data_IF_381586771800
#
_entry.id   IF_381586771800
#
_cell.length_a   1.000
_cell.length_b   1.000
_cell.length_c   1.000
_cell.angle_alpha   90.00
_cell.angle_beta   90.00
_cell.angle_gamma   90.00
#
_symmetry.space_group_name_H-M   'P 1'
#
loop_
_entity.id
_entity.type
_entity.pdbx_description
1 polymer ?
#
# COMPACT_ATOMS: atom_id res chain seq x y z
N UNK A 1 -17.29 30.36 55.62
CA UNK A 1 -18.50 29.14 54.69
C UNK A 1 -18.07 29.16 53.49
N UNK A 2 -16.87 28.12 53.25
CA UNK A 2 -16.05 28.48 51.75
C UNK A 2 -16.91 27.15 51.03
N UNK A 3 -17.16 26.81 49.85
CA UNK A 3 -18.48 25.95 49.68
C UNK A 3 -17.03 25.87 47.96
N UNK A 4 -16.31 24.65 48.18
CA UNK A 4 -15.36 24.04 47.25
C UNK A 4 -16.80 23.06 46.65
N UNK A 5 -16.50 23.79 45.21
CA UNK A 5 -17.37 22.81 44.27
C UNK A 5 -15.75 21.99 43.36
N UNK A 6 -16.45 20.69 43.47
CA UNK A 6 -15.55 19.67 42.72
C UNK A 6 -16.13 19.46 42.06
N UNK A 7 -15.46 20.11 40.32
CA UNK A 7 -15.40 19.45 39.26
C UNK A 7 -15.15 18.14 39.09
N UNK A 8 -15.95 17.13 38.85
CA UNK A 8 -15.76 15.34 38.11
C UNK A 8 -15.17 15.46 37.10
N UNK A 9 -14.47 15.49 36.63
CA UNK A 9 -13.62 15.10 35.50
C UNK A 9 -14.03 13.49 35.07
N UNK A 10 -14.83 13.45 34.55
CA UNK A 10 -15.77 11.94 34.42
C UNK A 10 -15.37 11.67 32.77
N UNK A 11 -15.39 13.14 31.89
CA UNK A 11 -15.84 12.44 30.21
C UNK A 11 -14.35 11.96 29.59
N UNK A 12 -13.35 11.76 29.67
CA UNK A 12 -12.26 11.88 29.19
C UNK A 12 -12.09 10.11 29.06
N UNK A 13 -12.67 9.40 29.47
CA UNK A 13 -12.28 7.83 29.76
C UNK A 13 -13.45 6.99 29.09
N UNK A 14 -14.96 7.66 28.60
CA UNK A 14 -15.91 7.12 27.98
C UNK A 14 -15.42 7.58 26.50
N UNK A 15 -15.11 8.68 26.19
CA UNK A 15 -14.76 8.60 24.65
C UNK A 15 -13.72 7.80 23.63
N UNK A 16 -12.58 7.43 24.70
CA UNK A 16 -11.69 6.93 24.33
C UNK A 16 -11.95 5.30 23.94
N UNK A 17 -13.55 4.78 24.57
CA UNK A 17 -13.69 3.60 24.46
C UNK A 17 -13.95 3.06 23.32
N UNK A 18 -14.67 3.70 22.50
CA UNK A 18 -15.37 3.29 21.08
C UNK A 18 -14.48 4.01 20.00
N UNK A 19 -13.62 4.66 20.08
CA UNK A 19 -12.72 4.93 18.92
C UNK A 19 -11.67 4.21 18.14
N UNK A 20 -11.42 4.34 17.30
CA UNK A 20 -10.59 3.27 16.31
C UNK A 20 -9.59 4.43 15.28
N UNK A 21 -8.62 4.46 15.72
CA UNK A 21 -7.48 5.50 14.95
C UNK A 21 -6.60 4.46 13.61
N UNK A 22 -6.93 4.86 12.60
CA UNK A 22 -6.00 4.11 10.97
C UNK A 22 -5.78 5.44 10.38
N UNK A 23 -4.58 5.08 10.46
CA UNK A 23 -3.15 6.00 9.54
C UNK A 23 -2.65 5.02 8.34
N UNK A 24 -2.14 5.80 6.99
CA UNK A 24 -1.36 4.62 7.00
C UNK A 24 -1.02 5.28 5.10
N UNK A 25 -0.87 4.09 4.10
CA UNK A 25 -0.34 4.25 2.82
C UNK A 25 -2.02 4.73 1.99
N UNK A 26 -1.40 5.72 1.39
CA UNK A 26 -2.89 6.02 0.36
C UNK A 26 -3.29 5.10 -0.86
N UNK A 27 -2.28 4.03 -0.68
CA UNK A 27 -3.04 2.59 -1.55
C UNK A 27 -3.64 1.69 -0.09
N UNK A 28 -4.88 1.38 -0.42
CA UNK A 28 -5.85 0.40 0.47
C UNK A 28 -6.51 1.78 1.35
N UNK A 29 -6.03 2.94 1.21
CA UNK A 29 -6.72 4.23 1.87
C UNK A 29 -8.70 3.95 1.97
N UNK A 30 -8.63 3.54 -0.16
CA UNK A 30 -10.42 3.30 0.40
C UNK A 30 -10.99 2.22 1.01
N UNK A 31 -10.20 0.97 0.82
CA UNK A 31 -10.64 0.10 1.62
C UNK A 31 -10.61 0.16 3.23
N UNK A 32 -10.36 0.95 3.66
CA UNK A 32 -10.53 1.64 4.92
C UNK A 32 -11.68 2.39 5.59
N UNK A 33 -11.61 3.12 4.02
CA UNK A 33 -12.71 4.03 4.21
C UNK A 33 -14.02 3.19 4.40
N UNK A 34 -14.17 1.98 3.16
CA UNK A 34 -15.26 1.57 3.02
C UNK A 34 -15.46 0.93 4.12
N UNK A 35 -14.91 -0.23 4.91
CA UNK A 35 -15.31 -0.53 5.89
C UNK A 35 -15.25 0.15 7.11
N UNK A 36 -15.21 1.40 7.36
CA UNK A 36 -15.40 2.25 8.63
C UNK A 36 -16.75 2.27 7.94
N UNK A 37 -16.77 3.04 7.12
CA UNK A 37 -18.49 3.21 6.79
C UNK A 37 -19.14 2.54 6.79
N UNK A 38 -18.82 1.07 6.49
CA UNK A 38 -20.00 0.03 6.89
C UNK A 38 -20.12 -0.30 8.17
N UNK A 39 -18.87 -0.77 9.15
CA UNK A 39 -18.90 -0.92 10.69
C UNK A 39 -19.65 0.56 11.30
N UNK A 40 -19.80 1.97 11.48
CA UNK A 40 -20.54 2.64 11.77
C UNK A 40 -21.76 2.37 11.66
N UNK A 41 -22.40 1.45 10.22
CA UNK A 41 -23.59 1.58 10.11
C UNK A 41 -24.08 0.31 10.63
N UNK A 42 -23.15 -0.53 11.45
CA UNK A 42 -24.11 -1.64 12.18
C UNK A 42 -23.54 -1.37 14.07
N UNK A 43 -22.60 -0.16 14.44
CA UNK A 43 -21.94 0.24 15.43
C UNK A 43 -21.95 1.62 15.58
N UNK A 44 -23.32 2.22 15.57
CA UNK A 44 -23.68 3.71 15.03
C UNK A 44 -22.75 4.61 16.58
N UNK A 45 -22.23 3.99 17.99
CA UNK A 45 -21.82 5.08 18.91
C UNK A 45 -19.84 4.64 18.34
N UNK A 46 -19.45 3.77 17.27
CA UNK A 46 -18.05 3.70 17.12
C UNK A 46 -18.03 4.60 16.04
N UNK A 47 -16.49 5.36 16.61
CA UNK A 47 -16.27 6.66 15.40
C UNK A 47 -14.57 6.30 15.01
N UNK A 48 -14.59 6.18 13.81
CA UNK A 48 -13.59 5.54 13.21
C UNK A 48 -13.12 7.13 12.48
N UNK A 49 -11.70 6.74 12.56
CA UNK A 49 -10.76 7.73 11.79
C UNK A 49 -10.16 7.31 10.58
N UNK A 50 -10.23 7.69 10.09
CA UNK A 50 -9.26 7.02 8.83
C UNK A 50 -7.97 7.89 8.07
N UNK A 51 -7.13 8.05 8.28
CA UNK A 51 -6.09 9.31 7.27
C UNK A 51 -5.22 8.95 6.55
N UNK A 52 -4.69 9.38 5.83
CA UNK A 52 -3.28 8.70 4.97
C UNK A 52 -2.36 9.56 4.45
N UNK A 53 -1.32 9.23 5.68
CA UNK A 53 -0.30 10.11 6.30
C UNK A 53 1.52 9.08 5.28
N UNK A 54 1.04 8.71 4.79
CA UNK A 54 1.88 7.25 3.66
C UNK A 54 2.03 6.14 4.64
N UNK A 55 3.20 5.05 4.08
CA UNK A 55 3.08 3.78 5.13
C UNK A 55 4.09 4.27 5.94
N UNK A 56 5.04 4.97 5.61
CA UNK A 56 6.33 5.38 6.65
C UNK A 56 5.78 6.41 7.99
N UNK A 57 4.91 7.01 7.27
CA UNK A 57 4.34 8.07 8.16
C UNK A 57 3.52 7.85 8.99
N UNK A 58 2.33 6.79 8.88
CA UNK A 58 1.64 5.59 9.43
C UNK A 58 2.66 5.23 10.54
N UNK A 59 3.30 4.28 9.98
CA UNK A 59 4.23 3.53 10.79
C UNK A 59 4.67 4.18 12.13
N UNK A 60 5.46 5.21 12.34
CA UNK A 60 6.14 6.05 12.48
C UNK A 60 4.79 6.42 13.69
N UNK A 61 3.81 7.13 13.72
CA UNK A 61 3.00 7.37 14.62
C UNK A 61 2.29 5.83 15.10
N UNK A 62 2.46 4.78 14.21
CA UNK A 62 1.71 3.31 15.20
C UNK A 62 2.56 3.54 16.55
N UNK A 63 3.60 3.10 15.90
CA UNK A 63 4.83 2.56 16.81
C UNK A 63 5.52 3.48 17.96
N UNK A 64 4.55 4.92 17.80
CA UNK A 64 4.63 5.80 18.58
C UNK A 64 3.52 5.49 19.63
N UNK A 65 2.38 4.77 19.28
CA UNK A 65 1.48 4.71 19.97
C UNK A 65 0.37 5.75 19.94
N UNK A 66 0.26 6.37 19.03
CA UNK A 66 -0.56 7.65 18.17
C UNK A 66 -2.08 7.08 17.63
N UNK A 67 -1.51 5.80 17.18
CA UNK A 67 -3.09 5.23 16.21
C UNK A 67 -3.31 3.70 16.58
N UNK A 68 -4.11 2.61 16.54
CA UNK A 68 -4.23 1.51 16.40
C UNK A 68 -3.74 0.59 15.69
N UNK A 69 -4.11 1.24 14.44
CA UNK A 69 -4.01 -0.09 12.97
C UNK A 69 -3.43 1.56 11.83
N UNK A 70 -2.37 0.37 11.40
CA UNK A 70 -1.30 1.24 10.53
C UNK A 70 -1.65 0.17 9.04
N UNK A 71 -2.26 1.27 8.36
CA UNK A 71 -2.89 0.58 6.38
C UNK A 71 -1.05 0.66 6.26
N UNK A 72 -0.60 -0.37 5.57
CA UNK A 72 0.86 -0.31 4.93
C UNK A 72 0.59 -1.27 3.40
N UNK A 73 1.42 -0.37 1.97
CA UNK A 73 1.42 -1.20 1.19
C UNK A 73 2.82 -1.83 0.69
N UNK A 74 3.66 -2.40 1.85
CA UNK A 74 4.71 -3.24 1.80
C UNK A 74 4.70 -3.81 3.57
N UNK A 75 5.64 -4.43 3.47
CA UNK A 75 6.11 -5.20 4.80
C UNK A 75 6.77 -4.21 5.57
N UNK A 76 6.54 -4.30 7.07
CA UNK A 76 7.48 -3.99 7.63
C UNK A 76 8.81 -4.25 8.21
N UNK A 77 9.35 -2.93 7.92
CA UNK A 77 10.88 -3.09 8.26
C UNK A 77 11.38 -3.61 9.78
N UNK A 78 12.59 -3.83 9.47
CA UNK A 78 13.16 -4.47 10.99
C UNK A 78 13.40 -2.75 11.71
N UNK A 79 13.82 -1.53 11.09
CA UNK A 79 14.27 -0.53 11.17
C UNK A 79 12.82 -0.09 12.39
N UNK A 80 11.42 -0.35 12.07
CA UNK A 80 10.46 0.30 12.41
C UNK A 80 9.61 -1.26 13.26
N UNK A 81 10.10 -2.04 13.49
CA UNK A 81 10.00 -3.16 14.29
C UNK A 81 10.74 -2.96 15.44
N UNK A 82 12.32 -2.36 15.82
CA UNK A 82 12.69 -2.12 16.38
C UNK A 82 12.02 -0.70 17.12
N UNK A 83 11.85 0.16 16.89
CA UNK A 83 10.94 1.75 16.93
C UNK A 83 9.70 1.37 17.68
N UNK A 84 8.91 0.21 17.21
CA UNK A 84 7.74 -0.34 18.06
C UNK A 84 8.19 -0.94 19.65
N UNK A 85 9.05 -1.87 19.19
CA UNK A 85 9.73 -2.52 20.64
C UNK A 85 10.12 -1.76 21.30
N UNK A 86 10.72 -0.43 21.17
CA UNK A 86 11.50 0.34 21.97
C UNK A 86 9.69 0.95 22.90
N UNK A 87 9.07 1.29 22.19
CA UNK A 87 7.83 1.62 23.05
C UNK A 87 6.73 0.90 22.90
N UNK A 88 7.27 -0.71 23.40
CA UNK A 88 6.33 -2.25 23.60
C UNK A 88 5.02 -2.03 23.08
N UNK A 89 5.46 -1.73 21.81
CA UNK A 89 4.10 -1.79 21.01
C UNK A 89 4.44 -3.16 20.16
N UNK A 90 3.25 -4.17 20.59
CA UNK A 90 3.36 -5.31 19.65
C UNK A 90 2.68 -5.47 18.42
N UNK A 91 3.13 -6.09 17.55
CA UNK A 91 2.73 -5.73 16.24
C UNK A 91 1.97 -7.17 15.81
N UNK A 92 0.60 -6.95 15.37
CA UNK A 92 -0.15 -7.66 14.95
C UNK A 92 -0.19 -7.68 13.24
N UNK A 93 0.38 -8.42 12.09
CA UNK A 93 0.45 -8.01 11.42
C UNK A 93 -0.74 -9.17 10.46
N UNK A 94 -1.67 -8.31 9.59
CA UNK A 94 -2.74 -8.89 8.99
C UNK A 94 -2.85 -8.52 7.62
N UNK A 95 -2.35 -9.69 6.54
CA UNK A 95 -2.70 -9.04 5.17
C UNK A 95 -4.46 -9.20 4.69
N UNK A 96 -4.37 -8.29 4.51
CA UNK A 96 -5.86 -8.10 3.73
C UNK A 96 -6.34 -8.42 2.32
N UNK A 97 -5.51 -7.53 1.26
CA UNK A 97 -5.69 -7.72 0.03
C UNK A 97 -4.48 -7.98 -0.67
N UNK A 98 -4.20 -8.25 -2.20
CA UNK A 98 -3.47 -8.28 -2.97
C UNK A 98 -3.83 -6.60 -4.09
N UNK A 99 -2.39 -6.26 -4.51
CA UNK A 99 -2.43 -5.26 -5.04
C UNK A 99 -1.35 -5.62 -6.09
N UNK A 100 -1.60 -4.92 -7.42
CA UNK A 100 -0.71 -4.80 -7.96
C UNK A 100 0.14 -3.56 -8.37
N UNK A 101 0.95 -2.79 -8.80
CA UNK A 101 1.97 -1.80 -9.13
C UNK A 101 1.77 -1.69 -10.78
N UNK A 102 0.81 -1.20 -11.14
CA UNK A 102 0.61 -0.63 -12.83
C UNK A 102 1.79 0.35 -13.46
N UNK A 103 2.96 -0.18 -14.00
CA UNK A 103 3.40 1.10 -15.35
C UNK A 103 2.84 1.51 -16.36
N UNK A 104 2.48 2.79 -16.50
CA UNK A 104 1.95 3.39 -16.90
C UNK A 104 2.34 4.21 -18.04
N UNK A 105 2.25 4.58 -19.05
CA UNK A 105 2.15 5.95 -19.76
C UNK A 105 1.15 6.68 -20.68
N UNK A 106 1.37 7.37 -21.37
CA UNK A 106 0.43 7.96 -22.04
C UNK A 106 -0.54 7.14 -22.69
N UNK A 107 -1.70 7.94 -23.12
CA UNK A 107 -2.85 7.05 -24.23
C UNK A 107 -1.86 7.05 -25.48
N UNK A 108 -1.65 8.25 -26.02
CA UNK A 108 -1.12 8.17 -27.01
C UNK A 108 0.36 7.49 -27.50
N UNK A 109 1.23 7.60 -26.26
CA UNK A 109 2.73 6.03 -26.28
C UNK A 109 1.79 4.66 -26.65
N UNK A 110 2.45 4.37 -27.91
CA UNK A 110 2.08 3.60 -28.67
C UNK A 110 3.18 2.60 -29.03
N UNK A 111 4.40 2.59 -28.48
CA UNK A 111 5.53 2.36 -28.08
C UNK A 111 6.35 1.54 -27.07
N UNK A 112 5.95 2.31 -26.16
CA UNK A 112 6.17 0.87 -24.97
C UNK A 112 5.42 0.45 -24.73
N UNK A 113 4.54 -1.27 -25.18
CA UNK A 113 4.24 -1.56 -24.55
C UNK A 113 4.67 -2.75 -23.51
N UNK A 114 5.85 -3.07 -23.73
CA UNK A 114 6.77 -3.89 -22.64
C UNK A 114 7.67 -3.27 -22.16
N UNK A 115 8.20 -3.52 -21.13
CA UNK A 115 9.61 -3.42 -20.82
C UNK A 115 10.36 -4.21 -19.68
N UNK A 116 10.93 -4.86 -19.78
CA UNK A 116 11.85 -5.47 -19.32
C UNK A 116 12.24 -5.20 -17.67
N UNK A 117 12.60 -5.65 -16.48
CA UNK A 117 13.26 -5.64 -15.42
C UNK A 117 14.48 -4.76 -15.38
N UNK A 118 15.07 -5.26 -16.60
CA UNK A 118 16.62 -4.41 -16.84
C UNK A 118 16.33 -2.80 -17.23
N UNK A 119 15.46 -2.63 -17.88
CA UNK A 119 15.15 -1.47 -18.97
C UNK A 119 14.01 -0.34 -18.00
N UNK A 120 13.50 -1.29 -16.72
CA UNK A 120 12.85 -0.27 -16.04
C UNK A 120 14.06 0.10 -14.73
N UNK A 121 14.70 -0.99 -14.24
CA UNK A 121 16.30 -0.31 -13.46
C UNK A 121 17.02 0.66 -14.13
N UNK A 122 17.21 0.37 -15.36
CA UNK A 122 17.97 1.45 -16.40
C UNK A 122 16.76 2.98 -16.25
N UNK A 123 15.68 2.86 -16.06
CA UNK A 123 15.16 4.24 -16.38
C UNK A 123 14.64 4.67 -14.61
N UNK A 124 14.70 3.69 -13.78
CA UNK A 124 14.97 4.08 -11.98
C UNK A 124 16.06 4.13 -11.35
N UNK A 125 16.89 3.35 -11.97
CA UNK A 125 18.41 3.36 -11.01
C UNK A 125 18.61 5.20 -10.35
N UNK A 126 19.32 5.06 -9.23
CA UNK A 126 20.46 6.67 -8.71
C UNK A 126 20.75 6.85 -9.98
N UNK A 127 21.65 5.70 -10.50
CA UNK A 127 23.00 5.99 -11.81
C UNK A 127 21.90 6.71 -12.92
N UNK A 128 20.94 7.01 -13.19
CA UNK A 128 19.81 7.02 -14.40
C UNK A 128 19.88 8.91 -13.94
N UNK A 129 19.98 9.24 -12.46
CA UNK A 129 19.88 10.76 -12.74
C UNK A 129 20.73 11.90 -13.36
N UNK A 130 19.83 12.67 -14.56
CA UNK A 130 20.35 13.37 -15.23
C UNK A 130 21.04 12.77 -17.00
N UNK A 131 20.97 11.55 -16.96
CA UNK A 131 21.94 10.44 -17.67
C UNK A 131 20.78 9.60 -18.53
N UNK A 132 19.61 9.41 -18.33
CA UNK A 132 18.92 8.69 -18.94
C UNK A 132 17.92 9.56 -19.17
N UNK A 133 17.45 10.03 -20.19
CA UNK A 133 16.42 11.60 -20.65
C UNK A 133 15.66 11.37 -21.90
N UNK A 134 15.83 10.57 -22.57
CA UNK A 134 15.12 10.13 -23.81
C UNK A 134 14.79 9.00 -23.57
N UNK A 135 14.02 8.13 -24.52
CA UNK A 135 12.91 6.82 -24.52
C UNK A 135 13.90 5.93 -25.78
N UNK A 136 15.27 6.17 -26.76
CA UNK A 136 15.92 5.95 -27.16
C UNK A 136 17.25 5.05 -25.98
N UNK A 137 17.23 6.10 -25.31
CA UNK A 137 18.40 5.55 -24.35
C UNK A 137 17.94 4.48 -23.83
N UNK A 138 16.69 4.09 -23.67
CA UNK A 138 16.01 3.07 -22.69
C UNK A 138 16.25 1.74 -24.24
N UNK A 139 15.67 1.64 -25.03
CA UNK A 139 16.10 1.12 -25.98
C UNK A 139 16.13 1.58 -27.26
N UNK A 140 16.82 1.22 -28.53
CA UNK A 140 17.43 1.82 -29.70
C UNK A 140 16.00 2.21 -30.47
N UNK A 141 15.21 1.49 -30.54
CA UNK A 141 13.80 1.02 -30.66
C UNK A 141 12.87 2.32 -30.73
N UNK A 142 12.74 2.94 -29.36
CA UNK A 142 12.03 3.28 -29.01
C UNK A 142 12.28 4.94 -29.81
N UNK A 143 12.03 6.00 -30.17
CA UNK A 143 11.69 6.98 -30.51
C UNK A 143 12.95 7.90 -29.85
N UNK A 144 13.61 8.69 -30.43
CA UNK A 144 14.13 9.69 -29.71
C UNK A 144 13.74 10.99 -29.31
N UNK A 145 12.76 10.76 -27.92
CA UNK A 145 11.85 11.52 -27.57
C UNK A 145 12.27 11.77 -26.03
N UNK A 146 11.87 12.90 -25.49
CA UNK A 146 12.40 13.43 -23.97
C UNK A 146 11.44 12.39 -23.24
N UNK A 147 12.30 11.84 -22.35
CA UNK A 147 11.58 10.74 -21.31
C UNK A 147 11.02 11.65 -19.93
N UNK A 148 9.31 11.61 -19.82
CA UNK A 148 9.00 12.51 -18.20
C UNK A 148 8.78 11.14 -17.72
N UNK A 149 9.08 11.67 -15.73
CA UNK A 149 9.01 10.56 -15.01
C UNK A 149 8.20 10.98 -13.40
N UNK A 150 7.16 10.47 -13.80
CA UNK A 150 6.16 10.12 -12.59
C UNK A 150 6.09 9.29 -11.16
N UNK A 151 6.02 9.32 -10.41
CA UNK A 151 6.03 8.13 -9.36
C UNK A 151 5.42 8.78 -7.87
N UNK A 152 5.11 7.84 -6.89
CA UNK A 152 5.28 8.13 -5.78
C UNK A 152 6.31 8.66 -4.85
N UNK A 153 5.81 9.50 -3.85
CA UNK A 153 6.61 10.00 -3.18
C UNK A 153 7.94 9.04 -2.73
N UNK A 154 8.95 9.65 -2.17
CA UNK A 154 10.46 8.62 -1.64
C UNK A 154 9.67 7.93 -0.21
N UNK A 155 8.89 8.17 0.39
CA UNK A 155 8.37 8.12 1.88
C UNK A 155 6.92 6.95 1.64
N UNK A 156 6.74 6.65 0.44
CA UNK A 156 5.33 5.87 0.15
C UNK A 156 5.79 4.73 0.14
N UNK A 157 5.22 3.47 0.90
CA UNK A 157 5.21 2.03 0.69
C UNK A 157 5.11 1.73 -0.65
N UNK A 158 4.60 2.33 -2.19
CA UNK A 158 4.48 2.36 -3.43
C UNK A 158 5.69 2.06 -3.73
N UNK A 159 6.66 3.45 -3.49
CA UNK A 159 7.86 3.67 -3.88
C UNK A 159 8.46 2.78 -3.08
N UNK A 160 8.91 2.54 -1.75
CA UNK A 160 9.55 1.71 -0.89
C UNK A 160 9.89 -0.19 -2.34
N UNK A 161 8.15 -0.50 -2.08
CA UNK A 161 8.25 -1.95 -2.91
C UNK A 161 8.95 -1.71 -4.26
N UNK A 162 8.25 -0.36 -4.97
CA UNK A 162 8.86 -0.77 -6.46
C UNK A 162 9.93 -0.46 -6.68
N UNK A 163 10.89 0.58 -6.22
CA UNK A 163 12.75 0.54 -5.80
C UNK A 163 13.16 -0.69 -5.31
N UNK A 164 12.40 -1.33 -4.32
CA UNK A 164 12.98 -2.91 -4.04
C UNK A 164 13.12 -4.16 -4.90
N UNK A 165 11.65 -4.11 -6.03
CA UNK A 165 11.48 -4.93 -7.27
C UNK A 165 12.48 -4.62 -8.37
N UNK A 166 12.88 -3.18 -8.42
CA UNK A 166 13.02 -3.24 -10.11
C UNK A 166 14.81 -3.13 -9.31
N UNK A 167 15.03 -2.15 -8.63
CA UNK A 167 16.26 -1.81 -8.31
C UNK A 167 17.66 -2.62 -7.17
N UNK A 168 16.64 -3.48 -7.09
CA UNK A 168 17.17 -4.55 -5.56
C UNK A 168 17.49 -4.15 -4.44
N UNK A 169 16.79 -2.69 -4.22
CA UNK A 169 17.15 -2.10 -2.98
C UNK A 169 15.67 -0.70 -2.87
N UNK A 170 14.88 -0.78 -1.34
CA UNK A 170 14.34 0.09 -1.27
C UNK A 170 14.75 1.33 -0.99
N UNK A 171 14.37 2.55 -1.70
CA UNK A 171 14.11 4.01 -1.91
C UNK A 171 15.79 4.34 -2.56
N UNK A 172 16.32 3.28 -3.40
CA UNK A 172 17.02 3.55 -4.62
C UNK A 172 16.64 3.82 -5.49
N UNK A 173 16.24 4.89 -5.88
CA UNK A 173 16.19 5.89 -7.37
C UNK A 173 16.70 6.99 -7.74
N UNK A 174 16.39 7.02 -9.06
CA UNK A 174 17.00 8.47 -9.58
C UNK A 174 15.94 9.89 -8.65
N UNK A 175 16.31 10.59 -8.35
CA UNK A 175 15.84 11.83 -7.85
C UNK A 175 15.15 12.95 -9.09
N UNK A 176 15.39 13.23 -10.42
CA UNK A 176 14.91 14.04 -11.29
C UNK A 176 13.95 13.44 -12.10
N UNK A 177 12.57 12.96 -11.11
CA UNK A 177 11.11 12.83 -11.50
C UNK A 177 10.34 13.46 -10.73
N UNK A 178 8.82 13.65 -11.17
CA UNK A 178 7.94 14.43 -10.58
C UNK A 178 7.57 13.31 -9.27
N UNK A 179 7.29 13.80 -7.91
CA UNK A 179 7.05 12.92 -7.19
C UNK A 179 5.34 13.61 -6.69
N UNK A 180 4.79 12.62 -6.15
CA UNK A 180 3.45 13.22 -5.46
C UNK A 180 2.89 11.74 -4.21
N UNK A 181 2.43 12.27 -3.66
CA UNK A 181 1.57 11.13 -1.97
C UNK A 181 0.44 10.69 -2.80
N UNK A 182 -0.02 12.17 -3.46
CA UNK A 182 -1.75 11.41 -4.34
C UNK A 182 -1.20 11.34 -6.06
N UNK A 183 -1.86 9.92 -5.54
CA UNK A 183 -1.44 8.93 -7.21
C UNK A 183 -2.46 9.70 -8.56
N UNK A 184 -3.65 10.37 -8.00
CA UNK A 184 -4.29 11.16 -8.78
C UNK A 184 -2.98 12.45 -9.50
N UNK A 185 -2.70 12.82 -8.89
CA UNK A 185 -1.64 13.54 -9.86
C UNK A 185 -0.82 13.46 -10.30
N UNK A 186 -0.47 12.13 -9.78
CA UNK A 186 0.66 11.37 -10.90
C UNK A 186 -0.20 10.62 -12.23
N UNK A 187 -1.29 10.22 -12.29
CA UNK A 187 -2.49 9.94 -13.12
C UNK A 187 -2.54 11.42 -14.49
N UNK A 188 -2.59 12.37 -13.50
CA UNK A 188 -2.66 13.57 -14.77
C UNK A 188 -1.82 14.16 -15.12
N UNK A 189 -0.25 14.04 -14.87
CA UNK A 189 0.63 13.98 -14.79
C UNK A 189 1.19 13.34 -16.45
N UNK A 190 0.95 12.05 -16.27
CA UNK A 190 1.19 10.73 -17.51
C UNK A 190 -0.09 11.24 -18.37
N UNK A 191 -1.16 11.66 -18.05
CA UNK A 191 -2.04 11.94 -19.10
C UNK A 191 -2.01 13.39 -19.82
N UNK A 192 -1.15 14.07 -19.00
CA UNK A 192 -1.03 15.56 -19.61
C UNK A 192 0.58 15.77 -20.45
N UNK A 193 1.27 14.51 -20.57
CA UNK A 193 2.79 14.55 -21.24
C UNK A 193 2.62 12.79 -22.08
N UNK A 194 2.70 13.22 -23.50
CA UNK A 194 2.80 12.19 -24.38
C UNK A 194 3.82 11.21 -24.36
N UNK A 195 5.12 11.77 -23.57
CA UNK A 195 6.30 10.68 -23.47
C UNK A 195 6.66 10.35 -22.28
N UNK A 196 5.23 10.91 -21.07
CA UNK A 196 5.26 10.52 -19.77
C UNK A 196 5.30 9.00 -19.30
N UNK A 197 6.02 8.65 -18.62
CA UNK A 197 6.08 7.22 -18.08
C UNK A 197 5.83 7.48 -16.23
N UNK A 198 5.27 6.24 -16.09
CA UNK A 198 4.94 6.39 -14.10
C UNK A 198 4.56 5.27 -13.95
N UNK A 199 4.20 4.61 -12.36
CA UNK A 199 3.97 4.24 -12.00
C UNK A 199 3.19 4.15 -10.41
N UNK A 200 1.80 3.70 -10.64
CA UNK A 200 0.64 3.81 -9.75
C UNK A 200 0.23 2.51 -9.25
N UNK A 201 -0.72 2.37 -7.89
CA UNK A 201 -1.67 1.30 -7.38
C UNK A 201 -2.54 0.94 -8.85
N UNK A 202 -2.72 -0.35 -8.72
CA UNK A 202 -3.68 -1.17 -9.87
C UNK A 202 -4.70 -0.13 -10.12
N UNK A 203 -5.71 0.47 -8.73
CA UNK A 203 -7.39 0.68 -8.25
C UNK A 203 -7.16 2.36 -9.62
N UNK A 204 -5.84 2.49 -8.78
CA UNK A 204 -5.67 4.40 -9.85
C UNK A 204 -5.91 4.03 -11.49
N UNK A 205 -5.17 3.16 -12.27
CA UNK A 205 -4.88 2.15 -13.73
C UNK A 205 -6.53 2.20 -13.65
N UNK A 206 -7.23 1.09 -12.86
CA UNK A 206 -8.92 0.80 -13.24
C UNK A 206 -9.68 1.93 -13.60
N UNK A 207 -9.71 3.32 -12.65
CA UNK A 207 -10.29 4.22 -12.94
C UNK A 207 -10.12 5.05 -13.93
N UNK A 208 -8.94 5.19 -14.21
CA UNK A 208 -8.00 5.70 -15.66
C UNK A 208 -7.71 4.90 -16.70
N UNK A 209 -8.12 3.79 -16.86
CA UNK A 209 -7.84 3.11 -18.45
C UNK A 209 -8.05 3.62 -19.37
N UNK A 210 -9.11 4.33 -19.68
CA UNK A 210 -9.53 5.08 -20.86
C UNK A 210 -8.49 5.82 -20.97
N UNK A 211 -7.62 6.31 -20.61
CA UNK A 211 -6.93 8.03 -20.82
C UNK A 211 -5.13 7.04 -20.54
N UNK A 212 -4.82 5.88 -20.09
CA UNK A 212 -4.07 5.56 -19.86
C UNK A 212 -3.33 4.42 -20.91
N UNK A 213 -2.31 3.90 -21.15
CA UNK A 213 -2.17 2.83 -21.62
C UNK A 213 -1.21 2.11 -20.51
N UNK A 214 -1.40 0.83 -20.31
CA UNK A 214 -0.85 0.08 -19.24
C UNK A 214 0.62 -0.75 -20.16
N UNK A 215 1.74 -0.46 -19.38
CA UNK A 215 2.62 -1.12 -19.80
C UNK A 215 2.97 -2.62 -19.22
N UNK A 216 2.79 -3.45 -19.92
CA UNK A 216 3.37 -4.61 -19.61
C UNK A 216 4.84 -4.85 -19.01
N UNK A 217 5.21 -5.91 -17.94
CA UNK A 217 6.41 -6.21 -17.38
C UNK A 217 6.67 -7.60 -17.63
N UNK A 218 7.99 -7.89 -18.09
CA UNK A 218 8.30 -8.97 -18.13
C UNK A 218 9.11 -9.56 -16.71
N UNK A 219 7.99 -10.85 -16.72
CA UNK A 219 8.48 -11.53 -15.38
C UNK A 219 9.90 -12.18 -15.70
N UNK A 220 10.10 -12.66 -14.35
CA UNK A 220 11.28 -13.85 -14.13
C UNK A 220 11.24 -14.97 -14.94
N UNK A 221 10.20 -15.18 -15.74
CA UNK A 221 9.52 -16.17 -16.95
C UNK A 221 9.88 -15.65 -18.33
N UNK A 222 10.35 -14.76 -18.28
CA UNK A 222 10.58 -13.98 -19.27
C UNK A 222 9.52 -13.43 -20.38
N UNK A 223 8.13 -13.77 -19.89
CA UNK A 223 7.18 -13.41 -20.51
C UNK A 223 6.64 -11.84 -20.36
N UNK A 224 6.15 -11.53 -21.22
CA UNK A 224 5.18 -9.69 -20.80
C UNK A 224 4.25 -9.83 -20.14
N UNK A 225 3.87 -9.67 -18.72
CA UNK A 225 2.86 -9.86 -17.93
C UNK A 225 2.01 -8.72 -17.47
N UNK A 226 1.09 -8.51 -17.45
CA UNK A 226 0.35 -7.31 -17.25
C UNK A 226 -0.36 -7.49 -15.81
N UNK A 227 -0.77 -6.47 -14.58
CA UNK A 227 -1.77 -6.79 -13.44
C UNK A 227 -3.59 -7.05 -14.28
N UNK A 228 -3.31 -6.79 -15.40
CA UNK A 228 -5.40 -6.88 -15.92
C UNK A 228 -4.90 -7.99 -17.18
N UNK A 229 -5.65 -8.99 -16.85
CA UNK A 229 -6.90 -8.67 -15.99
C UNK A 229 -6.25 -9.28 -14.41
N UNK A 230 -6.69 -9.00 -13.82
CA UNK A 230 -6.60 -8.74 -11.88
C UNK A 230 -6.27 -10.02 -11.54
N UNK A 231 -6.59 -11.62 -12.34
CA UNK A 231 -6.07 -12.90 -12.04
C UNK A 231 -4.95 -12.81 -11.74
N UNK A 232 -3.98 -12.20 -12.61
CA UNK A 232 -2.49 -12.08 -13.59
C UNK A 232 -2.34 -12.06 -11.93
N UNK A 233 -2.43 -11.02 -10.79
CA UNK A 233 -1.94 -10.39 -9.68
C UNK A 233 -2.47 -11.73 -8.38
N UNK A 234 -3.79 -12.24 -8.21
CA UNK A 234 -4.03 -13.20 -7.66
C UNK A 234 -3.15 -14.42 -7.70
N UNK A 235 -2.96 -15.18 -9.04
CA UNK A 235 -2.47 -16.21 -9.30
C UNK A 235 -0.83 -15.92 -9.54
N UNK A 236 -0.57 -14.91 -9.03
CA UNK A 236 1.09 -14.61 -8.90
C UNK A 236 2.16 -14.98 -10.82
N UNK A 237 1.50 -14.04 -11.52
CA UNK A 237 1.87 -14.08 -12.78
C UNK A 237 2.66 -12.94 -13.00
N UNK A 238 1.80 -11.58 -12.73
CA UNK A 238 2.16 -10.44 -12.66
C UNK A 238 3.60 -9.86 -11.50
N UNK A 239 4.84 -10.50 -11.74
CA UNK A 239 5.87 -10.30 -10.91
C UNK A 239 7.07 -9.40 -11.28
N UNK A 240 7.68 -8.71 -10.37
CA UNK A 240 7.94 -8.88 -9.31
C UNK A 240 6.57 -7.69 -8.43
N UNK A 241 6.10 -7.06 -9.20
CA UNK A 241 5.09 -5.95 -8.80
C UNK A 241 3.57 -6.30 -8.85
N UNK A 242 3.37 -7.67 -8.30
CA UNK A 242 2.42 -7.81 -7.15
C UNK A 242 2.54 -8.17 -5.88
N UNK A 243 1.79 -7.20 -4.75
CA UNK A 243 2.17 -7.23 -3.70
C UNK A 243 0.96 -7.52 -2.32
N UNK A 244 1.25 -7.85 -1.72
CA UNK A 244 0.31 -7.97 -0.22
C UNK A 244 -0.08 -6.47 0.04
N UNK A 245 -1.28 -5.79 0.32
CA UNK A 245 -1.69 -5.18 1.65
C UNK A 245 -1.75 -5.59 2.99
N UNK A 246 -1.57 -4.66 3.86
CA UNK A 246 -1.74 -5.01 5.37
C UNK A 246 -2.26 -4.13 6.10
N UNK A 247 -3.07 -4.40 7.13
CA UNK A 247 -3.16 -4.11 8.37
C UNK A 247 -2.42 -4.03 9.28
N UNK A 248 -1.58 -3.23 9.81
CA UNK A 248 -0.54 -3.66 11.36
C UNK A 248 -1.16 -2.71 12.85
N UNK A 249 -2.00 -4.51 13.44
CA UNK A 249 -2.60 -3.71 15.08
C UNK A 249 -2.02 -3.83 15.91
N UNK A 250 -1.97 -3.20 16.82
CA UNK A 250 -1.40 -2.62 18.58
C UNK A 250 -1.92 -4.14 18.98
N UNK A 251 -1.30 -4.95 19.48
CA UNK A 251 -1.63 -5.84 20.39
C UNK A 251 -2.29 -5.21 21.46
N UNK A 252 -1.85 -4.34 22.30
CA UNK A 252 -2.36 -3.74 23.00
C UNK A 252 -3.79 -2.72 22.96
N UNK A 253 -3.79 -2.41 21.71
CA UNK A 253 -4.94 -1.82 21.50
C UNK A 253 -6.30 -3.38 20.94
N UNK A 254 -5.81 -4.17 20.83
CA UNK A 254 -6.38 -5.67 20.29
C UNK A 254 -6.91 -5.81 22.25
N UNK A 255 -6.26 -5.82 23.05
CA UNK A 255 -6.48 -6.62 24.45
C UNK A 255 -7.48 -5.53 25.44
N UNK A 256 -7.39 -4.30 25.10
CA UNK A 256 -7.60 -3.06 25.80
C UNK A 256 -9.10 -2.52 25.51
N UNK A 257 -8.77 -2.36 23.77
CA UNK A 257 -10.15 -1.76 23.17
C UNK A 257 -11.01 -3.09 22.59
N UNK A 258 -12.62 -2.93 23.25
CA UNK A 258 -13.53 -3.75 22.78
C UNK A 258 -13.64 -3.26 21.75
N UNK A 259 -14.01 -1.87 20.62
CA UNK A 259 -13.87 -1.53 19.68
C UNK A 259 -13.20 -1.85 18.18
N UNK A 260 -11.82 -2.19 18.64
CA UNK A 260 -10.82 -1.82 18.09
C UNK A 260 -10.95 -3.51 17.40
N UNK A 261 -10.77 -4.20 18.55
CA UNK A 261 -11.00 -6.02 18.27
C UNK A 261 -12.36 -6.42 17.36
N UNK A 262 -13.51 -5.66 18.07
CA UNK A 262 -15.01 -5.65 17.08
C UNK A 262 -14.28 -5.12 15.38
N UNK A 263 -14.20 -3.75 15.15
CA UNK A 263 -13.61 -3.23 14.05
C UNK A 263 -12.85 -4.46 13.42
N UNK A 264 -11.81 -4.93 13.77
CA UNK A 264 -10.90 -5.50 13.18
C UNK A 264 -11.15 -7.26 12.36
N UNK A 265 -12.32 -7.61 13.66
CA UNK A 265 -12.92 -8.63 12.82
C UNK A 265 -14.19 -8.52 12.03
N UNK A 266 -14.89 -7.40 11.93
CA UNK A 266 -15.65 -6.85 11.36
C UNK A 266 -14.49 -6.49 9.87
N UNK A 267 -13.61 -6.18 9.97
CA UNK A 267 -12.97 -5.68 8.84
C UNK A 267 -12.68 -7.27 7.84
N UNK A 268 -12.09 -7.97 8.72
CA UNK A 268 -11.32 -9.46 8.64
C UNK A 268 -12.25 -10.51 7.74
N UNK A 269 -13.61 -10.52 8.56
CA UNK A 269 -15.21 -11.05 8.32
C UNK A 269 -15.44 -10.74 6.64
N UNK A 270 -15.40 -9.59 6.30
CA UNK A 270 -16.35 -8.86 5.30
C UNK A 270 -15.77 -8.30 4.19
N UNK A 271 -13.66 -8.02 4.57
CA UNK A 271 -13.15 -7.46 3.79
C UNK A 271 -12.85 -7.45 2.37
N UNK A 272 -13.04 -8.84 1.72
CA UNK A 272 -13.22 -9.47 0.47
C UNK A 272 -14.49 -8.62 -0.31
N UNK A 273 -15.46 -8.10 0.39
CA UNK A 273 -16.15 -7.55 -0.30
C UNK A 273 -15.75 -6.31 -0.84
N UNK A 274 -15.35 -5.56 -0.11
CA UNK A 274 -14.88 -3.80 -0.23
C UNK A 274 -13.58 -4.25 -1.03
N UNK A 275 -12.88 -4.85 -0.86
CA UNK A 275 -11.36 -5.03 -1.08
C UNK A 275 -11.92 -4.84 -2.92
N UNK A 276 -12.66 -6.02 -3.34
CA UNK A 276 -13.29 -5.89 -4.68
C UNK A 276 -14.40 -4.50 -4.96
N UNK A 277 -14.83 -3.85 -4.63
CA UNK A 277 -15.53 -2.70 -4.56
C UNK A 277 -14.33 -1.49 -4.69
N UNK A 278 -13.37 -1.73 -4.38
CA UNK A 278 -12.45 -0.76 -4.14
C UNK A 278 -11.06 -0.88 -5.27
N UNK A 279 -11.39 -1.83 -6.49
CA UNK A 279 -10.48 -2.11 -7.25
C UNK A 279 -9.11 -2.63 -7.04
N UNK A 280 -9.22 -2.95 -5.84
CA UNK A 280 -7.91 -4.26 -5.28
C UNK A 280 -8.69 -5.78 -5.24
N UNK A 281 -7.59 -6.76 -5.04
CA UNK A 281 -7.89 -8.15 -5.43
C UNK A 281 -8.22 -8.61 -4.05
N UNK A 282 -9.13 -9.46 -3.77
CA UNK A 282 -9.40 -10.41 -2.36
C UNK A 282 -8.44 -11.57 -2.49
N UNK A 283 -8.12 -11.30 -1.27
CA UNK A 283 -7.55 -13.07 -0.63
C UNK A 283 -8.35 -14.22 -1.01
N UNK A 284 -7.65 -15.14 -1.12
CA UNK A 284 -8.16 -16.60 -1.51
C UNK A 284 -8.85 -16.73 0.08
N UNK A 285 -10.24 -17.08 0.28
CA UNK A 285 -11.23 -17.21 1.47
C UNK A 285 -10.20 -18.14 2.36
N UNK A 286 -9.16 -19.58 2.11
CA UNK A 286 -8.65 -20.04 2.51
C UNK A 286 -7.87 -18.86 3.52
N UNK A 287 -6.97 -17.87 2.81
CA UNK A 287 -6.41 -17.10 3.46
C UNK A 287 -6.68 -16.18 4.58
N UNK A 288 -8.50 -15.34 4.26
CA UNK A 288 -8.95 -14.73 5.24
C UNK A 288 -9.40 -15.84 6.72
N UNK A 289 -9.43 -17.15 6.70
CA UNK A 289 -9.72 -18.09 7.23
C UNK A 289 -8.06 -18.26 8.15
N UNK A 290 -7.16 -18.39 7.67
CA UNK A 290 -5.70 -18.66 8.54
C UNK A 290 -5.25 -16.94 9.27
N UNK A 291 -5.49 -16.20 8.75
CA UNK A 291 -5.23 -14.62 9.07
C UNK A 291 -6.80 -13.78 10.70
N UNK A 292 -7.61 -14.68 10.32
CA UNK A 292 -8.86 -14.87 11.73
C UNK A 292 -7.77 -15.73 12.65
N UNK A 293 -7.70 -16.91 12.19
CA UNK A 293 -7.31 -18.38 13.94
C UNK A 293 -5.20 -17.33 14.14
N UNK A 294 -4.90 -16.73 12.83
CA UNK A 294 -3.83 -15.90 13.66
C UNK A 294 -4.07 -14.48 14.37
N UNK A 295 -5.10 -13.91 13.94
CA UNK A 295 -5.57 -12.74 15.25
C UNK A 295 -6.02 -13.40 16.66
N UNK A 296 -6.69 -14.77 16.46
CA UNK A 296 -7.31 -14.98 17.86
C UNK A 296 -6.62 -16.06 18.22
N UNK A 297 -5.63 -16.32 17.71
CA UNK A 297 -4.00 -16.83 18.69
C UNK A 297 -3.35 -15.84 19.22
N UNK A 298 -3.55 -14.36 19.10
CA UNK A 298 -2.75 -13.40 19.77
C UNK A 298 -1.16 -13.09 18.64
N UNK A 299 -1.00 -13.99 18.08
CA UNK A 299 0.42 -13.76 17.53
C UNK A 299 0.95 -12.63 17.39
N UNK A 300 2.22 -12.12 17.64
CA UNK A 300 2.53 -11.20 17.34
C UNK A 300 3.71 -11.25 16.13
N UNK A 301 4.50 -10.49 15.41
CA UNK A 301 5.17 -10.31 14.78
C UNK A 301 4.71 -10.02 13.50
N UNK A 302 5.88 -10.28 12.84
CA UNK A 302 5.80 -10.06 10.98
C UNK A 302 6.69 -11.51 10.25
N UNK A 303 6.14 -12.71 9.15
CA UNK A 303 6.39 -13.25 8.58
C UNK A 303 6.64 -13.28 6.85
N UNK A 304 6.37 -11.46 7.21
CA UNK A 304 6.24 -10.90 5.47
C UNK A 304 7.61 -10.05 5.28
N UNK A 305 8.38 -9.71 6.60
CA UNK A 305 9.51 -8.81 6.46
C UNK A 305 11.01 -8.79 5.84
N UNK A 306 10.91 -10.06 5.48
CA UNK A 306 12.03 -10.91 4.88
C UNK A 306 11.25 -11.26 3.42
N UNK A 307 9.97 -11.27 2.87
CA UNK A 307 9.94 -11.98 1.92
C UNK A 307 10.26 -10.79 0.64
N UNK A 308 10.52 -11.83 -0.41
CA UNK A 308 11.11 -10.89 -2.09
C UNK A 308 9.91 -10.55 -2.57
N UNK A 309 10.00 -9.10 -2.72
CA UNK A 309 8.63 -8.77 -3.93
C UNK A 309 8.52 -9.78 -4.94
N UNK A 310 7.14 -10.23 -4.98
CA UNK A 310 6.59 -11.06 -6.00
C UNK A 310 6.48 -12.65 -5.27
N UNK A 311 6.75 -12.56 -4.44
CA UNK A 311 6.56 -13.68 -3.38
C UNK A 311 5.19 -14.11 -3.05
N UNK A 312 4.85 -15.26 -3.05
CA UNK A 312 2.93 -15.36 -3.23
C UNK A 312 3.00 -16.02 -1.74
N UNK A 313 1.80 -14.51 -1.33
CA UNK A 313 1.07 -14.45 -0.41
C UNK A 313 1.02 -15.93 0.22
N UNK A 314 0.41 -16.71 0.06
CA UNK A 314 -0.27 -18.39 0.65
C UNK A 314 1.19 -18.98 1.24
N UNK A 315 2.23 -18.92 0.79
CA UNK A 315 3.57 -19.43 1.79
C UNK A 315 3.51 -18.57 2.94
N UNK A 316 3.26 -17.57 2.71
CA UNK A 316 4.05 -16.91 4.39
C UNK A 316 2.33 -16.41 4.97
N UNK A 317 1.57 -17.42 4.85
CA UNK A 317 -0.36 -17.36 5.96
C UNK A 317 -0.22 -18.43 6.37
#
# INVERSE_FOLDING_TARGET
>A
MILTFGITSCNSIEEKKNEVSIDGGAVGFSIHQAVAEEFEKVKPDAQISVASSGTGGGMSKFCAGEIDIVGASRPIKDEEIEACKKKKIEVVELPIALDGIAVVVNRKNNFAKCLTIKELNKIWSPKSTNKINNWNQINSKFPDERLKLYAPASDTGTFDYFTQAITGKARASRTDYTPSHNQNILVQGVMGDTNALGYVGISYYIQNQDKLNLVAVQSPKGKCESPVPLENVSKNIYTPLSRPLFIYVSKQALDSSAAVREFVDFYLTNSWKWVAQTGYIALPNEAYVKIKQKLASGETGSKFKDAKPGEPITKLI
#
